data_IF_645069590222
#
_entry.id   IF_645069590222
#
_cell.length_a   1.000
_cell.length_b   1.000
_cell.length_c   1.000
_cell.angle_alpha   90.00
_cell.angle_beta   90.00
_cell.angle_gamma   90.00
#
_symmetry.space_group_name_H-M   'P 1'
#
loop_
_entity.id
_entity.type
_entity.pdbx_description
1 polymer ?
#
# COMPACT_ATOMS: atom_id res chain seq x y z
N UNK A 1 -21.52 -4.20 -0.06
CA UNK A 1 -20.56 -3.90 1.08
C UNK A 1 -21.27 -4.43 2.32
N UNK A 2 -19.58 -4.96 3.17
CA UNK A 2 -19.93 -5.61 3.79
C UNK A 2 -20.38 -5.04 5.50
N UNK A 3 -21.55 -4.50 5.42
CA UNK A 3 -22.36 -4.24 6.96
C UNK A 3 -21.28 -3.41 7.26
N UNK A 4 -20.49 -2.44 6.74
CA UNK A 4 -19.76 -0.99 6.83
C UNK A 4 -20.37 0.02 6.86
N UNK A 5 -20.21 0.91 8.00
CA UNK A 5 -21.09 2.48 7.97
C UNK A 5 -19.53 3.52 7.78
N UNK A 6 -19.63 3.10 6.31
CA UNK A 6 -18.38 4.38 5.94
C UNK A 6 -18.18 4.04 4.24
N UNK A 7 -17.05 4.64 4.11
CA UNK A 7 -16.48 4.57 2.60
C UNK A 7 -14.80 3.97 2.73
N UNK A 8 -14.67 3.45 1.77
CA UNK A 8 -12.89 3.39 1.88
C UNK A 8 -12.34 4.18 0.67
N UNK A 9 -11.52 4.88 1.34
CA UNK A 9 -10.50 5.89 0.40
C UNK A 9 -9.37 5.40 -0.11
N UNK A 10 -10.00 4.97 -1.20
CA UNK A 10 -8.42 3.77 -2.00
C UNK A 10 -8.05 5.02 -2.69
N UNK A 11 -8.23 5.29 -3.92
CA UNK A 11 -7.93 6.20 -4.74
C UNK A 11 -7.14 7.35 -4.57
N UNK A 12 -8.27 7.68 -3.54
CA UNK A 12 -7.81 9.28 -2.73
C UNK A 12 -6.49 9.07 -1.94
N UNK A 13 -6.65 7.82 -1.02
CA UNK A 13 -5.25 7.77 -0.51
C UNK A 13 -4.19 7.57 -1.15
N UNK A 14 -4.35 6.95 -2.17
CA UNK A 14 -2.68 6.90 -3.27
C UNK A 14 -2.48 8.43 -3.61
N UNK A 15 -3.46 9.37 -3.66
CA UNK A 15 -2.73 10.76 -4.03
C UNK A 15 -2.59 11.32 -2.82
N UNK A 16 -2.72 11.07 -1.91
CA UNK A 16 -2.18 11.58 -0.28
C UNK A 16 -1.13 10.90 -0.06
N UNK A 17 -0.75 9.85 -0.74
CA UNK A 17 0.51 9.34 -0.15
C UNK A 17 1.67 10.46 -1.32
N UNK A 18 1.17 10.68 -2.76
CA UNK A 18 2.01 11.49 -3.22
C UNK A 18 2.00 13.11 -2.69
N UNK A 19 0.90 13.17 -2.01
CA UNK A 19 1.02 14.65 -1.34
C UNK A 19 1.96 15.00 0.06
N UNK A 20 1.41 14.33 0.98
CA UNK A 20 2.03 13.73 2.24
C UNK A 20 2.75 12.70 2.22
N UNK A 21 3.64 11.66 2.09
CA UNK A 21 4.09 10.44 2.26
C UNK A 21 4.32 10.26 3.91
N UNK A 22 4.51 11.31 4.93
CA UNK A 22 5.18 10.88 6.30
C UNK A 22 3.93 10.43 6.78
N UNK A 23 2.74 10.64 6.29
CA UNK A 23 1.31 9.70 6.53
C UNK A 23 1.50 8.52 6.60
N UNK A 24 2.31 7.50 6.06
CA UNK A 24 2.41 6.62 5.40
C UNK A 24 3.79 5.58 6.21
N UNK A 25 3.56 4.32 6.30
CA UNK A 25 4.79 4.17 6.82
C UNK A 25 5.26 2.75 5.65
N UNK A 26 5.93 2.90 5.17
CA UNK A 26 6.57 2.10 3.80
C UNK A 26 7.91 1.52 4.02
N UNK A 27 7.83 -0.45 3.58
CA UNK A 27 8.67 -1.04 3.61
C UNK A 27 9.17 -1.39 2.30
N UNK A 28 10.64 -1.66 2.14
CA UNK A 28 10.64 -2.43 0.86
C UNK A 28 11.45 -3.25 0.80
N UNK A 29 11.10 -4.18 -0.47
CA UNK A 29 11.33 -5.49 -0.95
C UNK A 29 10.73 -6.02 -1.96
N UNK A 30 11.01 -6.61 -2.50
CA UNK A 30 10.89 -7.48 -3.85
C UNK A 30 8.81 -7.98 -4.01
N UNK A 31 8.59 -7.21 -4.98
CA UNK A 31 7.17 -7.67 -5.26
C UNK A 31 6.78 -9.06 -6.62
N UNK A 32 6.03 -10.10 -6.44
CA UNK A 32 5.28 -10.23 -7.29
C UNK A 32 4.13 -10.02 -8.03
N UNK A 33 3.74 -10.80 -8.94
CA UNK A 33 2.09 -10.60 -8.81
C UNK A 33 1.71 -11.89 -9.59
N UNK A 34 0.79 -12.76 -8.86
CA UNK A 34 0.18 -14.22 -9.58
C UNK A 34 -0.07 -13.88 -11.01
N UNK A 35 0.07 -14.60 -12.23
CA UNK A 35 -0.54 -14.34 -13.11
C UNK A 35 -1.40 -15.44 -13.82
N UNK A 36 -1.31 -16.55 -12.92
CA UNK A 36 -1.83 -18.18 -13.01
C UNK A 36 -2.41 -19.03 -11.93
N UNK A 37 -3.30 -19.66 -12.09
CA UNK A 37 -3.74 -20.66 -11.06
C UNK A 37 -4.96 -19.76 -10.46
N UNK A 38 -5.23 -20.47 -9.06
CA UNK A 38 -6.32 -20.22 -8.05
C UNK A 38 -6.40 -18.20 -7.45
N UNK A 39 -4.99 -18.10 -7.61
CA UNK A 39 -4.84 -16.89 -6.88
C UNK A 39 -3.92 -15.93 -7.52
N UNK A 40 -4.30 -15.73 -9.16
CA UNK A 40 -4.57 -15.01 -9.89
C UNK A 40 -4.53 -13.86 -9.55
N UNK A 41 -3.53 -13.00 -9.32
CA UNK A 41 -4.27 -11.57 -9.12
C UNK A 41 -3.63 -11.25 -8.04
N UNK A 42 -3.28 -12.24 -7.36
CA UNK A 42 -2.57 -11.82 -5.90
C UNK A 42 -1.34 -11.34 -5.69
N UNK A 43 -1.01 -9.79 -5.01
CA UNK A 43 0.43 -9.27 -4.65
C UNK A 43 1.47 -10.07 -3.60
N UNK A 44 2.27 -10.44 -4.13
CA UNK A 44 3.17 -10.82 -2.73
C UNK A 44 4.50 -10.21 -3.03
N UNK A 45 4.66 -9.65 -1.64
CA UNK A 45 5.55 -9.53 -0.76
C UNK A 45 6.66 -9.68 -0.14
N UNK A 46 8.36 -9.67 -0.48
CA UNK A 46 9.12 -9.97 0.14
C UNK A 46 10.01 -8.83 0.73
N UNK A 47 10.00 -8.60 2.16
CA UNK A 47 10.54 -7.54 3.18
C UNK A 47 12.15 -7.57 2.52
N UNK A 48 12.96 -6.66 2.22
CA UNK A 48 14.42 -6.80 2.10
C UNK A 48 14.96 -7.06 3.50
N UNK A 49 14.73 -6.81 4.48
CA UNK A 49 15.16 -7.06 6.18
C UNK A 49 15.12 -8.71 6.03
N UNK A 50 14.19 -9.17 5.16
CA UNK A 50 14.05 -10.70 5.35
C UNK A 50 15.26 -11.38 4.21
N UNK A 51 16.37 -12.63 4.76
CA UNK A 51 17.04 -13.13 3.76
C UNK A 51 16.13 -14.45 3.14
N UNK A 52 15.61 -14.99 1.98
CA UNK A 52 15.14 -15.73 1.52
C UNK A 52 15.74 -16.67 0.36
N UNK A 53 16.01 -17.84 0.62
CA UNK A 53 16.53 -19.01 -0.29
C UNK A 53 16.09 -17.85 -1.56
N UNK A 54 17.86 -18.82 -2.99
CA UNK A 54 17.36 -18.38 -3.55
C UNK A 54 16.07 -18.78 -4.70
N UNK A 55 15.04 -17.80 -5.37
CA UNK A 55 13.93 -18.37 -5.86
C UNK A 55 13.16 -17.07 -6.70
N UNK A 56 12.12 -17.01 -6.46
CA UNK A 56 11.24 -15.85 -7.66
C UNK A 56 11.62 -14.44 -7.25
N UNK A 57 12.00 -14.32 -6.09
CA UNK A 57 12.68 -12.80 -5.43
C UNK A 57 13.80 -12.63 -5.71
N UNK A 58 15.02 -13.77 -6.40
CA UNK A 58 16.35 -13.47 -6.80
C UNK A 58 16.02 -12.20 -7.95
N UNK A 59 17.31 -11.61 -7.82
CA UNK A 59 17.38 -10.37 -8.76
C UNK A 59 16.13 -9.34 -8.89
N UNK A 60 15.24 -9.46 -8.26
CA UNK A 60 14.28 -8.67 -8.32
C UNK A 60 14.44 -7.00 -7.60
N UNK A 61 14.33 -5.88 -8.34
CA UNK A 61 14.83 -4.33 -7.77
C UNK A 61 13.79 -4.46 -6.32
N UNK A 62 13.84 -3.68 -5.55
CA UNK A 62 12.77 -3.29 -4.15
C UNK A 62 12.00 -2.27 -4.58
N UNK A 63 10.54 -2.61 -3.93
CA UNK A 63 9.70 -1.84 -4.82
C UNK A 63 9.20 -0.90 -3.40
N UNK A 64 9.04 0.27 -2.77
CA UNK A 64 7.82 0.27 -1.78
C UNK A 64 6.46 -0.02 -1.60
N UNK A 65 6.05 -0.43 -0.39
CA UNK A 65 4.82 -0.72 0.18
C UNK A 65 4.36 0.31 1.01
N UNK A 66 3.13 0.73 1.10
CA UNK A 66 2.61 1.17 2.24
C UNK A 66 2.01 0.07 2.90
N UNK A 67 2.47 0.21 4.27
CA UNK A 67 1.96 -1.27 5.23
C UNK A 67 0.89 -0.55 6.22
N UNK A 68 1.40 0.90 6.59
CA UNK A 68 0.64 1.54 7.53
C UNK A 68 0.46 3.31 7.26
N UNK A 69 -1.09 3.60 8.21
CA UNK A 69 -1.13 5.25 7.64
C UNK A 69 -1.76 6.09 9.16
N UNK A 70 -1.11 6.82 9.48
CA UNK A 70 -1.67 7.76 9.87
C UNK A 70 -3.11 8.19 9.92
N UNK A 71 -3.69 7.65 10.51
CA UNK A 71 -5.28 7.41 10.02
C UNK A 71 -6.19 8.72 10.41
N UNK A 72 -5.18 9.67 11.83
CA UNK A 72 -6.09 10.75 12.28
C UNK A 72 -5.56 11.72 11.40
N UNK A 73 -3.93 12.35 11.01
CA UNK A 73 -3.90 13.25 9.94
C UNK A 73 -3.83 13.01 8.87
N UNK A 74 -4.21 11.85 8.12
CA UNK A 74 -4.73 11.60 6.61
C UNK A 74 -6.44 12.18 6.80
N UNK A 75 -7.31 11.53 7.98
CA UNK A 75 -8.58 11.67 8.01
C UNK A 75 -8.62 13.46 7.88
N UNK A 76 -7.79 14.02 8.72
CA UNK A 76 -7.72 15.70 9.06
C UNK A 76 -7.57 16.55 7.41
N UNK A 77 -6.66 16.10 7.30
CA UNK A 77 -6.29 16.40 5.97
C UNK A 77 -6.88 16.16 4.53
N UNK A 78 -7.54 15.27 4.76
CA UNK A 78 -8.73 15.24 3.57
C UNK A 78 -9.70 15.71 3.72
N UNK A 79 -10.47 15.53 4.80
CA UNK A 79 -11.58 16.45 5.51
C UNK A 79 -11.39 18.31 5.06
N UNK A 80 -9.99 18.55 5.16
CA UNK A 80 -9.71 19.73 5.33
C UNK A 80 -9.22 19.96 3.56
N UNK A 81 -9.31 18.89 3.09
CA UNK A 81 -8.67 19.30 1.67
C UNK A 81 -10.45 19.37 0.72
N UNK A 82 -11.36 18.45 1.20
CA UNK A 82 -12.35 18.10 0.32
C UNK A 82 -13.75 19.55 0.93
N UNK A 83 -13.40 20.21 1.89
CA UNK A 83 -14.46 21.31 2.90
C UNK A 83 -13.93 22.42 2.16
N UNK A 84 -12.57 22.48 1.77
CA UNK A 84 -12.18 23.84 0.48
C UNK A 84 -12.86 24.04 -0.67
N UNK A 85 -13.79 23.29 -0.99
CA UNK A 85 -14.14 23.29 -2.28
C UNK A 85 -15.62 24.66 -2.43
#
# INVERSE_FOLDING_TARGET
QYGVDGCFVHDSAAVMYAIEPALFSVERGALLALTEGVAVGQTLFAPAAINYPPGPWSDRPPHQVCLQVDRERHMALMLETLARA
#
